data_IF_850687738210
#
_entry.id   IF_850687738210
#
_cell.length_a   1.000
_cell.length_b   1.000
_cell.length_c   1.000
_cell.angle_alpha   90.00
_cell.angle_beta   90.00
_cell.angle_gamma   90.00
#
_symmetry.space_group_name_H-M   'P 1'
#
loop_
_entity.id
_entity.type
_entity.pdbx_description
1 polymer ?
#
# COMPACT_ATOMS: atom_id res chain seq x y z
N UNK A 1 5.12 -0.74 44.30
CA UNK A 1 5.48 -0.35 43.36
C UNK A 1 6.73 -1.46 42.42
N UNK A 2 5.22 -2.37 42.24
CA UNK A 2 6.15 -3.60 41.46
C UNK A 2 5.53 -3.54 39.75
N UNK A 3 4.52 -2.72 39.96
CA UNK A 3 3.64 -3.11 38.33
C UNK A 3 4.31 -2.21 37.38
N UNK A 4 5.05 -1.79 37.22
CA UNK A 4 5.86 -0.99 36.51
C UNK A 4 7.02 -2.03 35.74
N UNK A 5 7.46 -2.65 36.46
CA UNK A 5 8.42 -3.51 36.21
C UNK A 5 8.03 -4.44 34.76
N UNK A 6 6.37 -4.91 35.47
CA UNK A 6 6.21 -6.11 34.85
C UNK A 6 5.52 -5.54 33.10
N UNK A 7 4.94 -4.37 33.23
CA UNK A 7 4.28 -3.57 32.38
C UNK A 7 5.28 -3.29 31.10
N UNK A 8 6.69 -3.10 31.73
CA UNK A 8 8.06 -2.36 31.10
C UNK A 8 8.36 -3.83 30.14
N UNK A 9 8.35 -5.01 30.47
CA UNK A 9 8.71 -6.57 29.98
C UNK A 9 7.63 -6.00 28.22
N UNK A 10 6.29 -5.98 28.61
CA UNK A 10 5.76 -6.41 27.48
C UNK A 10 5.95 -5.09 27.13
N UNK A 11 5.90 -4.39 27.06
CA UNK A 11 6.69 -2.78 25.80
C UNK A 11 8.09 -3.35 25.00
N UNK A 12 9.01 -3.57 25.49
CA UNK A 12 10.36 -3.90 25.45
C UNK A 12 9.37 -5.31 24.14
N UNK A 13 9.11 -6.74 24.74
CA UNK A 13 8.99 -7.45 24.02
C UNK A 13 7.66 -7.40 23.10
N UNK A 14 6.95 -6.37 22.78
CA UNK A 14 6.28 -5.50 21.31
C UNK A 14 7.42 -5.29 20.69
N UNK A 15 8.33 -4.44 21.25
CA UNK A 15 9.66 -3.64 20.04
C UNK A 15 10.03 -4.50 19.22
N UNK A 16 10.36 -5.55 20.02
CA UNK A 16 11.39 -7.05 19.70
C UNK A 16 11.28 -7.84 18.91
N UNK A 17 9.57 -7.77 18.73
CA UNK A 17 8.71 -8.96 17.87
C UNK A 17 9.06 -8.80 17.10
N UNK A 18 9.58 -9.92 15.27
CA UNK A 18 9.82 -10.30 14.34
C UNK A 18 8.89 -10.61 13.44
N UNK A 19 7.98 -11.03 14.07
CA UNK A 19 6.25 -11.44 12.99
C UNK A 19 5.60 -10.94 13.56
N UNK A 20 4.07 -10.86 12.81
CA UNK A 20 3.09 -10.89 12.70
C UNK A 20 2.07 -11.48 14.29
N UNK A 21 2.44 -12.76 13.81
CA UNK A 21 2.17 -14.00 14.63
C UNK A 21 2.52 -13.90 16.45
N UNK A 22 3.31 -13.00 16.07
CA UNK A 22 4.61 -13.24 17.68
C UNK A 22 3.49 -11.92 18.31
N UNK A 23 3.38 -10.87 17.42
CA UNK A 23 2.66 -10.26 18.10
C UNK A 23 1.30 -10.13 18.47
N UNK A 24 0.52 -11.22 17.41
CA UNK A 24 -0.60 -11.74 18.09
C UNK A 24 -0.73 -12.48 19.03
N UNK A 25 0.19 -13.44 19.49
CA UNK A 25 0.83 -14.05 20.71
C UNK A 25 0.82 -12.79 21.97
N UNK A 26 1.57 -11.68 21.68
CA UNK A 26 1.97 -10.87 23.20
C UNK A 26 0.46 -10.26 23.23
N UNK A 27 -0.09 -10.65 21.85
CA UNK A 27 -1.46 -9.12 22.07
C UNK A 27 -2.84 -9.99 22.95
N UNK A 28 -2.86 -11.61 22.57
CA UNK A 28 -3.35 -12.34 23.46
C UNK A 28 -2.80 -12.66 25.24
N UNK A 29 -1.53 -12.65 25.46
CA UNK A 29 -0.69 -12.39 26.75
C UNK A 29 -1.13 -11.37 27.54
N UNK A 30 -1.27 -9.91 26.83
CA UNK A 30 -1.54 -8.95 27.28
C UNK A 30 -3.08 -8.49 27.18
N UNK A 31 -3.73 -8.74 26.60
CA UNK A 31 -5.30 -8.62 26.71
C UNK A 31 -6.86 -9.58 26.50
N UNK A 32 -5.78 -10.49 26.59
CA UNK A 32 -6.52 -11.79 26.07
C UNK A 32 -7.66 -12.08 27.97
N UNK A 33 -8.42 -13.03 28.26
CA UNK A 33 -9.40 -13.23 29.14
C UNK A 33 -8.47 -12.94 30.58
N UNK A 34 -7.50 -14.04 30.30
CA UNK A 34 -6.68 -14.16 31.51
C UNK A 34 -5.30 -13.58 31.22
N UNK A 35 -5.14 -12.22 30.72
CA UNK A 35 -3.97 -11.51 30.05
C UNK A 35 -3.41 -10.54 31.63
N UNK A 36 -2.46 -10.11 31.64
CA UNK A 36 -1.60 -9.20 32.74
C UNK A 36 -2.28 -8.15 32.98
N UNK A 37 -2.77 -7.84 31.77
CA UNK A 37 -3.65 -6.17 32.25
C UNK A 37 -5.21 -6.63 32.92
N UNK A 38 -5.85 -7.69 32.25
CA UNK A 38 -7.20 -8.37 33.12
C UNK A 38 -6.86 -8.66 34.63
N UNK A 39 -5.70 -9.23 34.58
CA UNK A 39 -5.16 -9.90 35.82
C UNK A 39 -4.57 -8.02 36.79
N UNK A 40 -3.70 -7.39 36.25
CA UNK A 40 -3.76 -6.05 37.32
C UNK A 40 -5.22 -5.37 37.37
N UNK A 41 -6.05 -5.27 36.55
CA UNK A 41 -7.63 -4.84 37.10
C UNK A 41 -7.98 -5.20 38.09
N UNK A 42 -7.67 -6.81 38.27
CA UNK A 42 -8.52 -7.45 38.78
C UNK A 42 -7.97 -7.22 40.38
N UNK A 43 -6.79 -7.25 40.53
CA UNK A 43 -5.88 -6.92 42.07
C UNK A 43 -6.32 -5.48 42.27
N UNK A 44 -7.11 -4.16 41.68
CA UNK A 44 -7.43 -3.28 42.37
C UNK A 44 -8.56 -3.18 43.04
N UNK A 45 -8.88 -4.55 42.93
CA UNK A 45 -9.90 -4.68 44.30
C UNK A 45 -9.95 -5.10 45.75
N UNK A 46 -8.32 -4.83 45.50
CA UNK A 46 -7.35 -5.11 47.00
C UNK A 46 -6.57 -3.56 47.43
N UNK A 47 -6.81 -2.67 46.79
CA UNK A 47 -6.37 -1.49 47.13
C UNK A 47 -7.31 -1.05 47.84
N UNK A 48 -6.79 0.21 48.64
CA UNK A 48 -7.74 1.03 49.00
C UNK A 48 -7.92 2.29 48.67
N UNK A 49 -9.36 2.58 48.93
CA UNK A 49 -10.51 3.69 48.20
C UNK A 49 -9.45 5.07 47.74
N UNK A 50 -8.64 5.27 48.81
CA UNK A 50 -7.68 6.33 48.20
C UNK A 50 -7.00 6.24 47.33
N UNK A 51 -6.39 5.56 46.72
CA UNK A 51 -5.22 5.24 45.95
C UNK A 51 -5.76 4.67 44.55
N UNK A 52 -6.74 3.83 44.52
CA UNK A 52 -7.62 3.25 43.96
C UNK A 52 -7.83 4.07 42.48
N UNK A 53 -8.02 5.27 42.60
CA UNK A 53 -8.32 6.42 41.71
C UNK A 53 -6.89 6.79 40.55
N UNK A 54 -6.03 7.31 41.28
CA UNK A 54 -4.75 7.12 40.63
C UNK A 54 -3.85 5.60 39.98
N UNK A 55 -4.25 4.84 40.61
CA UNK A 55 -3.80 3.28 39.73
C UNK A 55 -4.57 3.32 38.88
N UNK A 56 -6.48 3.23 38.83
CA UNK A 56 -6.44 2.96 38.06
C UNK A 56 -6.51 3.76 36.67
N UNK A 57 -6.00 5.08 36.78
CA UNK A 57 -6.01 6.25 35.55
C UNK A 57 -4.77 5.24 34.92
N UNK A 58 -3.21 5.39 35.77
CA UNK A 58 -2.13 5.14 35.48
C UNK A 58 -2.18 3.38 34.53
N UNK A 59 -3.27 2.52 34.89
CA UNK A 59 -3.04 1.15 33.94
C UNK A 59 -4.29 1.50 33.05
N UNK A 60 -4.60 2.41 32.58
CA UNK A 60 -5.66 2.99 31.58
C UNK A 60 -4.40 3.44 31.01
N UNK A 61 -3.31 4.28 30.95
CA UNK A 61 -2.47 5.16 30.45
C UNK A 61 -1.62 3.80 29.67
N UNK A 62 -1.36 3.12 30.81
CA UNK A 62 -0.52 1.51 29.84
C UNK A 62 -1.31 0.70 28.83
N UNK A 63 -2.47 0.95 29.47
CA UNK A 63 -3.12 -0.31 28.35
C UNK A 63 -3.32 0.41 27.11
N UNK A 64 -3.58 1.91 26.75
CA UNK A 64 -3.97 3.11 25.52
C UNK A 64 -2.52 2.73 24.92
N UNK A 65 -1.47 2.79 25.60
CA UNK A 65 -0.21 2.99 25.36
C UNK A 65 0.51 1.15 24.36
N UNK A 66 0.51 0.52 25.32
CA UNK A 66 0.61 -0.97 24.85
C UNK A 66 -0.37 -1.28 23.40
N UNK A 67 -1.56 -0.57 23.73
CA UNK A 67 -2.70 -1.05 22.32
C UNK A 67 -1.89 -0.15 21.00
N UNK A 68 -1.41 1.13 21.23
CA UNK A 68 -1.20 1.69 19.86
C UNK A 68 0.53 1.43 19.81
N UNK A 69 1.19 1.24 21.05
CA UNK A 69 2.65 0.34 20.30
C UNK A 69 2.28 -0.97 19.20
N UNK A 70 1.39 -2.30 19.61
CA UNK A 70 1.25 -3.32 18.99
C UNK A 70 0.32 -3.01 17.87
N UNK A 71 -0.49 -2.17 17.17
CA UNK A 71 -0.78 -1.51 16.30
C UNK A 71 0.01 -1.29 15.18
N UNK A 72 1.01 0.01 16.05
CA UNK A 72 2.30 0.68 15.48
C UNK A 72 3.03 -0.70 14.56
N UNK A 73 3.47 -1.11 15.98
CA UNK A 73 4.73 -2.09 15.69
C UNK A 73 3.79 -3.68 14.48
N UNK A 74 2.79 -3.83 14.15
CA UNK A 74 1.67 -4.75 13.77
C UNK A 74 2.03 -3.81 11.99
N UNK A 75 1.59 -2.84 11.95
CA UNK A 75 1.56 -1.88 10.97
C UNK A 75 2.97 -1.85 10.33
N UNK A 76 3.84 -1.51 10.69
CA UNK A 76 5.51 -1.72 10.66
C UNK A 76 5.84 -2.96 9.96
N UNK A 77 5.62 -4.14 10.17
CA UNK A 77 5.91 -5.75 9.73
C UNK A 77 5.37 -5.86 8.63
N UNK A 78 4.20 -5.59 8.89
CA UNK A 78 2.96 -5.56 7.27
C UNK A 78 3.66 -4.73 6.32
N UNK A 79 4.02 -3.53 6.46
CA UNK A 79 4.73 -2.83 5.56
C UNK A 79 5.59 -3.09 4.75
N UNK A 80 6.87 -4.18 6.12
CA UNK A 80 7.73 -4.60 5.70
C UNK A 80 8.11 -5.82 4.97
N UNK A 81 7.32 -6.88 5.00
CA UNK A 81 6.63 -7.62 4.05
C UNK A 81 5.84 -7.63 2.84
N UNK A 82 5.10 -6.65 2.74
CA UNK A 82 4.57 -5.80 1.66
C UNK A 82 5.96 -5.70 0.80
N UNK A 83 6.58 -4.44 1.41
CA UNK A 83 7.69 -4.13 0.37
C UNK A 83 8.68 -5.08 -0.15
N UNK A 84 8.86 -6.29 1.10
CA UNK A 84 9.83 -7.58 0.73
C UNK A 84 9.36 -8.19 -0.72
N UNK A 85 8.02 -8.63 -0.62
CA UNK A 85 7.15 -9.05 -1.98
C UNK A 85 7.10 -8.46 -3.02
N UNK A 86 6.88 -7.01 -2.99
CA UNK A 86 6.64 -6.28 -4.06
C UNK A 86 8.02 -6.05 -5.07
N UNK A 87 9.18 -6.50 -4.16
CA UNK A 87 10.56 -6.60 -4.44
C UNK A 87 10.71 -7.56 -5.14
N UNK A 88 10.46 -9.27 -4.64
CA UNK A 88 10.63 -10.15 -5.20
C UNK A 88 10.05 -10.22 -6.36
N UNK A 89 8.32 -9.82 -6.55
CA UNK A 89 8.01 -9.74 -7.50
C UNK A 89 8.09 -8.52 -8.65
N UNK A 90 8.75 -7.54 -8.12
CA UNK A 90 9.59 -6.62 -9.36
C UNK A 90 9.63 -7.27 -10.88
N UNK A 91 8.87 -6.94 -12.11
CA UNK A 91 9.68 -6.54 -13.42
C UNK A 91 9.84 -5.76 -13.99
N UNK A 92 10.79 -5.73 -14.89
CA UNK A 92 10.81 -4.62 -15.63
C UNK A 92 9.49 -4.43 -16.51
N UNK A 93 9.19 -3.46 -16.79
CA UNK A 93 7.99 -2.95 -17.22
C UNK A 93 8.29 -2.40 -18.62
N UNK A 94 9.41 -1.87 -18.76
CA UNK A 94 10.42 -1.90 -20.13
C UNK A 94 10.51 -2.79 -21.72
N UNK A 95 10.74 -3.82 -20.92
CA UNK A 95 10.32 -5.41 -21.89
C UNK A 95 9.17 -5.74 -22.42
N UNK A 96 8.43 -5.38 -22.18
CA UNK A 96 6.97 -5.33 -22.71
C UNK A 96 6.56 -4.18 -23.55
N UNK A 97 6.66 -4.86 -24.77
CA UNK A 97 6.48 -4.06 -26.02
C UNK A 97 5.00 -4.47 -27.05
N UNK A 98 4.35 -4.27 -26.51
CA UNK A 98 3.27 -4.32 -27.22
C UNK A 98 3.45 -3.64 -29.02
N UNK A 99 4.41 -4.18 -29.29
CA UNK A 99 4.86 -3.59 -31.00
C UNK A 99 3.61 -4.37 -32.01
N UNK A 100 2.37 -3.42 -32.52
CA UNK A 100 1.79 -3.95 -33.42
C UNK A 100 2.64 -3.67 -34.59
N UNK A 101 2.38 -4.25 -35.62
CA UNK A 101 3.43 -3.47 -36.60
C UNK A 101 2.31 -2.50 -37.45
N UNK A 102 2.98 -1.15 -37.51
CA UNK A 102 2.61 -0.35 -38.37
C UNK A 102 2.30 -0.35 -39.59
N UNK A 103 1.00 -0.68 -39.87
CA UNK A 103 1.15 -0.66 -41.68
C UNK A 103 1.84 1.30 -41.97
N UNK A 104 2.52 0.84 -43.53
CA UNK A 104 3.34 1.93 -44.01
C UNK A 104 2.23 2.56 -45.01
N UNK A 105 1.85 4.10 -45.46
CA UNK A 105 1.71 4.15 -46.97
C UNK A 105 2.62 3.75 -48.04
N UNK A 106 2.25 4.11 -49.23
CA UNK A 106 3.42 3.16 -49.99
C UNK A 106 3.34 4.92 -50.35
N UNK A 107 4.53 4.86 -50.87
CA UNK A 107 5.36 6.48 -51.15
C UNK A 107 4.83 7.04 -51.72
N UNK A 108 4.67 6.12 -53.31
CA UNK A 108 3.57 7.22 -54.30
C UNK A 108 2.58 7.97 -53.91
N UNK A 109 1.64 6.87 -52.80
CA UNK A 109 -0.01 7.69 -52.25
C UNK A 109 0.69 8.82 -51.44
N UNK A 110 1.81 8.89 -50.88
CA UNK A 110 2.10 10.07 -49.79
C UNK A 110 2.83 11.15 -50.40
N UNK A 111 3.35 11.04 -51.63
CA UNK A 111 3.63 12.10 -52.68
C UNK A 111 2.15 12.69 -53.19
N UNK A 112 1.37 11.74 -53.29
CA UNK A 112 0.17 12.50 -54.13
C UNK A 112 -0.66 12.58 -53.29
N UNK A 113 -0.82 12.85 -52.01
CA UNK A 113 -1.64 13.47 -50.94
C UNK A 113 -0.45 14.92 -50.73
N UNK A 114 0.51 14.67 -50.08
CA UNK A 114 1.39 15.78 -50.51
C UNK A 114 0.83 16.63 -51.22
N UNK A 115 1.26 16.41 -52.98
CA UNK A 115 0.82 17.18 -53.83
C UNK A 115 -0.47 17.68 -53.77
N UNK A 116 -1.76 17.10 -53.76
CA UNK A 116 -2.84 17.82 -53.58
C UNK A 116 -3.42 18.42 -52.20
N UNK A 117 -2.91 18.18 -51.11
CA UNK A 117 -2.96 19.14 -50.01
C UNK A 117 -2.38 20.33 -50.65
N UNK A 118 -1.20 20.43 -51.04
CA UNK A 118 -0.92 21.69 -51.48
C UNK A 118 -1.85 22.87 -52.27
N UNK A 119 -2.16 21.35 -53.45
CA UNK A 119 -3.18 22.72 -54.49
C UNK A 119 -4.66 22.94 -53.87
N UNK A 120 -5.08 22.09 -53.05
CA UNK A 120 -6.35 22.50 -51.80
C UNK A 120 -6.35 23.71 -51.22
N UNK A 121 -5.12 23.66 -50.42
CA UNK A 121 -4.83 25.03 -49.83
C UNK A 121 -4.89 26.26 -50.73
N UNK A 122 -4.75 26.09 -52.10
CA UNK A 122 -5.13 26.85 -53.01
C UNK A 122 -6.26 27.46 -53.78
N UNK A 123 -7.18 26.55 -53.05
CA UNK A 123 -8.79 26.53 -53.49
C UNK A 123 -9.19 25.41 -54.90
N UNK A 124 -7.68 24.80 -55.40
CA UNK A 124 -8.73 23.59 -56.57
C UNK A 124 -8.95 22.54 -55.60
N UNK A 125 -9.91 22.23 -56.60
CA UNK A 125 -10.76 21.09 -56.17
C UNK A 125 -10.12 19.37 -57.32
N UNK A 126 -10.00 18.52 -56.16
CA UNK A 126 -9.60 17.01 -57.12
C UNK A 126 -10.56 16.53 -57.60
N UNK A 127 -10.15 15.91 -58.50
CA UNK A 127 -11.39 15.37 -59.82
C UNK A 127 -10.37 13.83 -60.43
N UNK A 128 -11.37 12.65 -60.60
CA UNK A 128 -10.60 11.51 -59.90
C UNK A 128 -11.54 10.88 -61.99
N UNK A 129 -10.36 10.55 -63.29
CA UNK A 129 -11.02 9.79 -64.01
C UNK A 129 -10.97 8.66 -64.21
N UNK A 130 -11.59 7.81 -65.21
CA UNK A 130 -11.41 6.74 -65.74
C UNK A 130 -10.03 6.29 -65.71
N UNK A 131 -9.72 5.05 -66.04
CA UNK A 131 -7.67 4.54 -66.36
C UNK A 131 -7.81 4.55 -68.26
N UNK A 132 -9.41 4.13 -68.28
CA UNK A 132 -8.90 3.93 -70.20
C UNK A 132 -9.54 5.36 -70.33
N UNK A 133 -9.92 5.80 -71.71
CA UNK A 133 -10.20 7.17 -72.41
C UNK A 133 -10.36 6.79 -73.77
N UNK A 134 -11.47 6.96 -74.42
CA UNK A 134 -11.43 7.39 -75.44
C UNK A 134 -10.88 8.34 -76.40
N UNK A 135 -10.41 8.40 -77.74
CA UNK A 135 -10.42 9.81 -78.53
C UNK A 135 -10.96 10.88 -78.46
N UNK A 136 -12.05 10.89 -77.79
CA UNK A 136 -12.74 12.04 -77.83
C UNK A 136 -13.77 12.87 -76.62
#
# INVERSE_FOLDING_TARGET
>A
MNGDSILQEWYDAIKSADSIDKIEEIRIAVFGKKGIMNAEFTRMKDIPDAEKGTFAKELNIHKEGLNALLVDRKLFLAMEHLQATMRAEAIDVSLYSATTEHGSLHPVMETMDRIVEYFVAMNFSVQTGPMVEDDF
#
